data_IF_947215207015
#
_entry.id   IF_947215207015
#
_cell.length_a   1.000
_cell.length_b   1.000
_cell.length_c   1.000
_cell.angle_alpha   90.00
_cell.angle_beta   90.00
_cell.angle_gamma   90.00
#
_symmetry.space_group_name_H-M   'P 1'
#
loop_
_entity.id
_entity.type
_entity.pdbx_description
1 polymer ?
#
# COMPACT_ATOMS: atom_id res chain seq x y z
N UNK A 1 -19.15 24.24 -68.71
CA UNK A 1 -18.00 25.59 -68.92
C UNK A 1 -16.77 25.66 -67.79
N UNK A 2 -15.70 25.00 -68.26
CA UNK A 2 -14.59 25.63 -68.56
C UNK A 2 -13.93 26.18 -67.82
N UNK A 3 -12.53 26.61 -67.25
CA UNK A 3 -11.37 25.99 -67.70
C UNK A 3 -10.67 26.10 -66.55
N UNK A 4 -9.41 24.71 -66.42
CA UNK A 4 -7.97 24.72 -66.07
C UNK A 4 -7.24 25.62 -66.83
N UNK A 5 -5.98 26.14 -66.65
CA UNK A 5 -4.47 26.16 -67.15
C UNK A 5 -4.35 27.09 -66.62
N UNK A 6 -2.83 26.61 -66.15
CA UNK A 6 -1.15 26.47 -66.54
C UNK A 6 -0.63 27.61 -66.69
N UNK A 7 0.64 27.68 -65.58
CA UNK A 7 1.91 27.30 -66.12
C UNK A 7 2.79 28.25 -66.65
N UNK A 8 4.05 28.29 -66.50
CA UNK A 8 4.99 27.92 -66.88
C UNK A 8 6.61 28.67 -66.54
N UNK A 9 7.70 28.32 -66.55
CA UNK A 9 8.92 28.08 -66.90
C UNK A 9 10.01 28.29 -66.41
N UNK A 10 10.71 27.57 -65.74
CA UNK A 10 11.96 26.78 -66.20
C UNK A 10 13.64 27.82 -66.25
N UNK A 11 14.50 26.60 -65.74
CA UNK A 11 15.91 26.72 -66.68
C UNK A 11 17.07 26.21 -65.86
N UNK A 12 17.99 25.29 -66.24
CA UNK A 12 18.47 24.08 -66.63
C UNK A 12 19.29 23.30 -66.30
N UNK A 13 19.67 22.28 -66.90
CA UNK A 13 20.88 21.25 -67.24
C UNK A 13 22.11 21.59 -66.19
N UNK A 14 22.43 20.49 -66.24
CA UNK A 14 23.17 18.60 -66.95
C UNK A 14 23.88 18.33 -65.96
N UNK A 15 24.24 16.93 -66.28
CA UNK A 15 24.08 15.82 -67.30
C UNK A 15 24.89 14.44 -66.52
N UNK A 16 24.66 13.21 -67.46
CA UNK A 16 25.01 12.20 -67.61
C UNK A 16 25.52 11.64 -66.33
N UNK A 17 25.90 10.48 -66.66
CA UNK A 17 26.72 9.62 -66.11
C UNK A 17 26.16 7.83 -65.12
N UNK A 18 26.01 6.87 -66.04
CA UNK A 18 25.72 5.64 -65.38
C UNK A 18 26.91 4.69 -65.26
N UNK A 19 26.63 3.86 -63.65
CA UNK A 19 27.04 3.16 -63.50
C UNK A 19 27.03 2.04 -62.17
N UNK A 20 26.40 0.78 -62.30
CA UNK A 20 26.23 0.32 -61.58
C UNK A 20 27.36 0.12 -60.00
N UNK A 21 26.55 -0.17 -58.96
CA UNK A 21 26.98 -1.02 -57.81
C UNK A 21 26.04 -1.47 -56.66
N UNK A 22 26.51 -2.77 -56.25
CA UNK A 22 25.48 -3.45 -55.54
C UNK A 22 25.68 -2.85 -53.71
N UNK A 23 24.51 -3.41 -52.67
CA UNK A 23 24.54 -3.05 -51.61
C UNK A 23 25.86 -3.89 -50.76
N UNK A 24 26.28 -3.46 -49.67
CA UNK A 24 26.94 -4.19 -48.70
C UNK A 24 26.17 -5.25 -47.98
N UNK A 25 27.14 -6.46 -48.28
CA UNK A 25 26.63 -7.42 -46.86
C UNK A 25 27.82 -7.44 -45.67
N UNK A 26 27.09 -8.21 -44.65
CA UNK A 26 27.63 -7.69 -43.45
C UNK A 26 28.76 -8.63 -42.80
N UNK A 27 29.70 -7.47 -42.13
CA UNK A 27 30.94 -8.12 -41.43
C UNK A 27 30.66 -9.33 -40.56
N UNK A 28 31.67 -9.72 -41.08
CA UNK A 28 32.09 -11.49 -40.36
C UNK A 28 32.78 -11.35 -38.91
N UNK A 29 32.36 -12.89 -38.49
CA UNK A 29 32.85 -13.13 -37.15
C UNK A 29 34.44 -13.36 -37.42
N UNK A 30 34.65 -13.32 -36.35
CA UNK A 30 36.67 -13.36 -35.93
C UNK A 30 36.19 -14.73 -34.39
N UNK A 31 36.32 -15.51 -34.03
CA UNK A 31 36.61 -16.33 -33.04
C UNK A 31 37.88 -16.44 -32.70
N UNK A 32 38.42 -16.09 -31.71
CA UNK A 32 39.55 -17.05 -31.41
C UNK A 32 39.41 -16.20 -29.91
N UNK A 33 39.84 -17.99 -28.48
CA UNK A 33 40.37 -18.17 -27.54
C UNK A 33 40.18 -17.25 -26.70
N UNK A 34 39.38 -17.80 -25.16
CA UNK A 34 40.18 -18.67 -24.61
C UNK A 34 40.29 -18.38 -23.24
N UNK A 35 39.85 -18.22 -22.54
CA UNK A 35 39.93 -19.03 -20.66
C UNK A 35 38.92 -18.75 -19.59
N UNK A 36 38.09 -19.18 -18.83
CA UNK A 36 38.21 -19.63 -17.27
C UNK A 36 37.42 -18.31 -16.51
N UNK A 37 36.40 -18.38 -16.43
CA UNK A 37 35.76 -18.34 -15.29
C UNK A 37 34.57 -18.67 -14.77
N UNK A 38 34.21 -19.66 -13.67
CA UNK A 38 32.86 -19.88 -13.13
C UNK A 38 31.92 -19.37 -13.34
N UNK A 39 30.52 -19.23 -13.46
CA UNK A 39 29.51 -18.33 -13.06
C UNK A 39 29.33 -18.54 -11.66
N UNK A 40 29.50 -16.95 -11.05
CA UNK A 40 28.90 -16.67 -10.02
C UNK A 40 27.65 -16.86 -9.12
N UNK A 41 27.61 -17.71 -8.25
CA UNK A 41 25.98 -18.37 -7.98
C UNK A 41 25.70 -16.85 -7.06
N UNK A 42 24.08 -17.19 -7.65
CA UNK A 42 23.12 -16.15 -6.56
C UNK A 42 23.34 -16.26 -5.48
N UNK A 43 23.88 -15.13 -4.54
CA UNK A 43 22.92 -15.69 -2.74
C UNK A 43 21.71 -16.03 -2.60
N UNK A 44 21.50 -17.02 -1.63
CA UNK A 44 21.22 -17.66 -0.98
C UNK A 44 19.81 -16.80 -0.46
N UNK A 45 18.69 -17.39 -0.26
CA UNK A 45 17.76 -15.88 0.33
C UNK A 45 17.89 -16.27 2.34
N UNK A 46 17.93 -15.44 2.54
CA UNK A 46 18.45 -15.14 4.37
C UNK A 46 17.32 -15.72 4.77
N UNK A 47 18.20 -16.08 5.82
CA UNK A 47 17.15 -17.57 6.83
C UNK A 47 16.41 -16.11 7.78
N UNK A 48 15.04 -17.15 8.47
CA UNK A 48 14.53 -16.24 9.02
C UNK A 48 15.03 -15.68 10.60
N UNK A 49 14.35 -14.62 10.90
CA UNK A 49 15.13 -13.84 11.78
C UNK A 49 14.61 -14.24 12.91
N UNK A 50 15.72 -14.58 14.22
CA UNK A 50 15.11 -15.46 15.61
C UNK A 50 14.13 -14.18 15.80
N UNK A 51 13.07 -14.95 16.68
CA UNK A 51 12.06 -14.03 17.76
C UNK A 51 12.58 -13.08 18.25
N UNK A 52 12.49 -12.06 18.64
CA UNK A 52 12.74 -10.62 19.71
C UNK A 52 12.78 -11.51 20.69
N UNK A 53 13.96 -11.17 21.40
CA UNK A 53 14.07 -11.29 22.93
C UNK A 53 13.62 -10.18 23.55
N UNK A 54 13.48 -10.73 24.74
CA UNK A 54 12.56 -9.68 26.21
C UNK A 54 13.83 -8.65 26.25
N UNK A 55 12.68 -7.96 26.36
CA UNK A 55 13.10 -5.95 26.17
C UNK A 55 13.69 -6.38 27.43
N UNK A 56 14.96 -4.88 27.38
CA UNK A 56 15.96 -5.05 28.39
C UNK A 56 14.75 -3.93 29.43
N UNK A 57 14.60 -4.65 30.81
CA UNK A 57 14.28 -3.71 31.70
C UNK A 57 14.53 -2.26 31.54
N UNK A 58 13.77 -1.21 31.69
CA UNK A 58 14.13 0.02 31.58
C UNK A 58 14.72 0.59 32.89
N UNK A 59 16.35 0.42 32.86
CA UNK A 59 16.96 1.32 33.81
C UNK A 59 16.13 3.00 34.49
N UNK A 60 16.31 2.55 35.44
CA UNK A 60 15.22 3.97 36.52
C UNK A 60 16.20 5.01 36.30
N UNK A 61 15.18 5.97 35.67
CA UNK A 61 15.64 7.77 35.76
C UNK A 61 16.40 8.21 36.99
N UNK A 62 17.91 8.34 36.73
CA UNK A 62 18.10 8.91 38.27
C UNK A 62 17.70 10.61 38.43
N UNK A 63 16.90 10.86 39.39
CA UNK A 63 16.73 11.80 40.48
C UNK A 63 17.67 12.27 39.96
N UNK A 64 17.21 13.73 39.59
CA UNK A 64 18.29 15.17 39.95
C UNK A 64 17.80 15.75 40.82
N UNK A 65 18.54 16.95 41.36
CA UNK A 65 17.83 17.63 42.54
C UNK A 65 16.67 18.68 42.50
N UNK A 66 15.96 18.78 43.54
CA UNK A 66 15.27 19.90 43.69
C UNK A 66 15.78 21.12 43.44
N UNK A 67 15.21 22.41 42.33
CA UNK A 67 14.99 23.38 42.71
C UNK A 67 13.66 23.44 43.54
N UNK A 68 13.48 23.96 44.63
CA UNK A 68 12.41 24.27 45.88
C UNK A 68 11.21 25.14 44.86
N UNK A 69 10.57 24.90 44.55
CA UNK A 69 9.38 25.93 44.34
C UNK A 69 8.81 26.33 45.33
N UNK A 70 9.08 27.42 45.34
CA UNK A 70 8.28 28.62 46.46
C UNK A 70 6.92 29.01 45.91
N UNK A 71 6.40 28.80 46.95
CA UNK A 71 5.12 28.62 46.43
C UNK A 71 4.05 30.13 46.01
N UNK A 72 3.77 29.96 45.63
CA UNK A 72 2.66 31.33 45.24
C UNK A 72 1.44 30.43 44.49
N UNK A 73 0.21 30.08 45.06
CA UNK A 73 -1.42 29.83 45.02
C UNK A 73 -1.63 29.02 43.76
N UNK A 74 -2.24 28.02 44.07
CA UNK A 74 -3.15 26.98 43.27
C UNK A 74 -3.80 28.30 42.76
N UNK A 75 -4.37 28.22 41.92
CA UNK A 75 -5.81 28.71 41.77
C UNK A 75 -5.72 29.95 40.43
N UNK A 76 -4.99 30.47 39.65
CA UNK A 76 -5.52 30.97 38.20
C UNK A 76 -4.28 30.42 37.31
N UNK A 77 -4.25 30.31 36.30
CA UNK A 77 -3.15 30.18 34.97
C UNK A 77 -2.60 31.68 34.80
N UNK A 78 -2.23 32.36 34.92
CA UNK A 78 -1.38 33.45 34.58
C UNK A 78 -0.59 33.34 33.29
N UNK A 79 -1.64 34.36 32.16
CA UNK A 79 -1.29 34.51 30.57
C UNK A 79 0.08 35.10 30.91
N UNK A 80 0.65 36.26 31.56
CA UNK A 80 1.89 36.59 31.13
C UNK A 80 2.79 35.63 31.36
N UNK A 81 2.67 34.35 32.46
CA UNK A 81 3.59 33.62 32.62
C UNK A 81 4.00 32.38 31.48
N UNK A 82 2.43 31.77 30.87
CA UNK A 82 2.24 31.77 29.38
C UNK A 82 3.27 31.68 29.08
N UNK A 83 3.19 33.22 28.58
CA UNK A 83 4.06 33.85 27.27
C UNK A 83 5.23 33.94 27.47
N UNK A 84 5.71 34.01 28.94
CA UNK A 84 7.23 34.60 29.09
C UNK A 84 8.13 33.09 28.54
N UNK A 85 7.07 31.33 29.48
CA UNK A 85 7.08 30.58 29.10
C UNK A 85 7.44 30.17 27.68
N UNK A 86 6.45 30.57 26.64
CA UNK A 86 6.46 30.32 25.78
C UNK A 86 7.71 30.95 24.58
N UNK A 87 7.86 32.08 24.70
CA UNK A 87 9.33 32.31 24.63
C UNK A 87 10.66 32.27 24.86
N UNK A 88 10.38 31.97 26.17
CA UNK A 88 11.96 30.75 26.71
C UNK A 88 11.55 29.63 26.00
N UNK A 89 10.83 29.06 24.97
CA UNK A 89 10.46 27.52 24.82
C UNK A 89 10.07 26.76 25.85
N UNK A 90 9.93 26.78 26.96
CA UNK A 90 9.96 26.14 28.29
C UNK A 90 8.37 25.65 28.08
N UNK A 91 8.32 24.41 27.05
CA UNK A 91 6.85 23.74 26.61
C UNK A 91 6.59 23.00 27.94
N UNK A 92 7.25 22.51 28.68
CA UNK A 92 6.53 21.36 29.53
C UNK A 92 6.00 22.59 30.65
N UNK A 93 6.66 23.28 31.50
CA UNK A 93 6.31 24.13 32.25
C UNK A 93 4.97 25.22 31.82
N UNK A 94 5.22 25.09 30.55
CA UNK A 94 3.75 26.07 30.05
C UNK A 94 2.28 25.20 29.79
N UNK A 95 2.66 23.77 29.97
CA UNK A 95 1.63 22.80 29.84
C UNK A 95 0.60 22.94 31.03
N UNK A 96 1.72 23.37 32.40
CA UNK A 96 1.33 23.23 33.80
C UNK A 96 0.17 24.36 34.29
N UNK A 97 0.69 25.48 33.66
CA UNK A 97 0.29 26.77 33.52
C UNK A 97 -1.36 26.83 33.88
N UNK A 98 -1.78 25.89 32.86
CA UNK A 98 -3.66 25.98 32.97
C UNK A 98 -3.87 24.57 32.33
N UNK A 99 -4.40 24.18 33.48
CA UNK A 99 -5.10 22.57 33.59
C UNK A 99 -6.34 22.88 32.72
N UNK A 100 -6.51 21.80 32.06
CA UNK A 100 -8.05 21.50 31.06
C UNK A 100 -9.48 22.12 31.49
N UNK A 101 -9.43 21.86 32.70
CA UNK A 101 -10.62 22.24 33.11
C UNK A 101 -10.75 23.65 33.02
N UNK A 102 -9.33 24.10 33.41
CA UNK A 102 -9.40 25.84 34.23
C UNK A 102 -9.55 26.27 32.57
N UNK A 103 -8.98 25.76 31.57
CA UNK A 103 -8.68 26.41 30.42
C UNK A 103 -10.19 26.50 29.78
N UNK A 104 -11.06 25.66 29.90
CA UNK A 104 -12.40 25.53 29.38
C UNK A 104 -13.19 26.44 30.26
N UNK A 105 -13.12 27.11 31.55
CA UNK A 105 -13.33 27.39 31.87
C UNK A 105 -13.41 28.91 31.95
N UNK A 106 -12.15 29.59 30.85
CA UNK A 106 -12.21 30.58 30.52
C UNK A 106 -12.72 31.15 29.50
N UNK A 107 -13.21 32.82 29.40
CA UNK A 107 -14.02 33.61 28.94
C UNK A 107 -13.86 33.64 27.60
N UNK A 108 -14.31 33.94 26.24
CA UNK A 108 -14.39 33.42 25.41
C UNK A 108 -12.95 34.29 24.03
N UNK A 109 -12.39 35.48 25.16
CA UNK A 109 -11.47 36.20 24.70
C UNK A 109 -10.58 36.05 25.18
N UNK A 110 -10.18 35.28 26.34
CA UNK A 110 -9.22 34.94 27.15
C UNK A 110 -8.51 33.22 26.74
N UNK A 111 -9.83 32.27 26.37
CA UNK A 111 -9.83 31.04 25.35
C UNK A 111 -9.23 31.14 23.66
N UNK A 112 -9.20 32.15 23.23
CA UNK A 112 -8.48 32.77 21.92
C UNK A 112 -7.18 33.52 22.69
N UNK A 113 -6.76 34.02 23.58
CA UNK A 113 -5.62 34.30 23.42
C UNK A 113 -4.60 33.00 23.95
N UNK A 114 -5.05 31.86 24.62
CA UNK A 114 -4.84 30.78 24.99
C UNK A 114 -4.12 30.13 23.96
N UNK A 115 -5.55 30.03 23.24
CA UNK A 115 -5.23 29.27 21.70
C UNK A 115 -3.96 29.47 21.00
N UNK A 116 -4.30 31.30 21.10
CA UNK A 116 -3.35 31.41 20.11
C UNK A 116 -1.52 30.50 20.85
N UNK A 117 -1.44 31.19 22.11
CA UNK A 117 -0.07 30.12 22.62
C UNK A 117 0.10 28.88 22.42
N UNK A 118 -1.00 27.78 22.28
CA UNK A 118 -1.18 26.25 22.10
C UNK A 118 -0.56 26.57 20.56
N UNK A 119 -1.12 27.34 19.71
CA UNK A 119 -0.95 27.03 18.59
C UNK A 119 0.35 27.67 18.10
N UNK A 120 1.13 28.43 18.55
CA UNK A 120 2.27 28.61 18.53
C UNK A 120 3.36 27.57 19.13
N UNK A 121 2.90 26.85 20.29
CA UNK A 121 3.83 25.86 21.03
C UNK A 121 3.81 25.04 20.03
N UNK A 122 3.02 24.29 19.35
CA UNK A 122 2.09 23.37 18.58
C UNK A 122 3.49 22.83 17.15
N UNK A 123 3.22 24.17 17.04
CA UNK A 123 4.02 24.70 15.44
C UNK A 123 5.49 24.71 15.99
N UNK A 124 6.05 25.63 16.81
CA UNK A 124 7.68 25.22 17.13
C UNK A 124 8.09 24.00 17.80
N UNK A 125 7.51 23.22 18.30
CA UNK A 125 7.92 21.86 18.56
C UNK A 125 7.71 21.12 17.11
N UNK A 126 6.94 20.98 16.29
CA UNK A 126 6.89 20.69 15.00
C UNK A 126 7.90 20.88 13.98
N UNK A 127 7.63 21.64 14.13
CA UNK A 127 8.81 22.66 12.99
C UNK A 127 10.13 22.47 13.25
N UNK A 128 10.03 23.14 14.44
CA UNK A 128 11.75 23.89 15.06
C UNK A 128 12.61 22.70 15.34
N UNK A 129 11.56 22.20 16.38
CA UNK A 129 12.09 21.33 17.39
C UNK A 129 12.31 19.56 17.04
N UNK A 130 11.48 19.50 16.20
CA UNK A 130 10.58 18.21 15.62
C UNK A 130 10.36 17.28 16.96
N UNK A 131 9.51 18.01 17.80
CA UNK A 131 9.29 17.26 19.09
C UNK A 131 7.16 16.80 18.42
N UNK A 132 7.42 15.72 18.12
CA UNK A 132 6.15 15.61 17.43
C UNK A 132 5.23 15.04 18.54
N UNK A 133 5.42 14.41 19.33
CA UNK A 133 4.55 13.82 20.64
C UNK A 133 4.42 15.08 21.37
N UNK A 134 4.69 15.89 21.98
CA UNK A 134 4.73 17.11 22.42
C UNK A 134 4.35 18.21 21.43
N UNK A 135 3.93 18.41 20.16
CA UNK A 135 3.01 18.84 19.27
C UNK A 135 1.70 18.16 19.57
N UNK A 136 1.71 17.17 19.30
CA UNK A 136 0.39 16.53 19.52
C UNK A 136 -0.14 17.03 21.43
N UNK A 137 0.35 17.13 21.50
CA UNK A 137 -0.70 17.56 23.15
C UNK A 137 -1.22 18.84 23.25
N UNK A 138 0.03 19.30 22.68
CA UNK A 138 -0.56 21.10 22.52
C UNK A 138 -1.31 21.27 21.53
N UNK A 139 -1.74 20.49 20.49
CA UNK A 139 -3.08 20.44 19.56
C UNK A 139 -4.09 20.13 20.12
N UNK A 140 -3.96 19.31 20.42
CA UNK A 140 -5.41 18.12 21.79
C UNK A 140 -5.42 19.16 22.71
N UNK A 141 -4.49 20.20 23.25
CA UNK A 141 -4.98 21.15 24.57
C UNK A 141 -5.66 22.04 23.81
N UNK A 142 -5.30 22.82 22.80
CA UNK A 142 -6.15 24.10 21.72
C UNK A 142 -7.21 23.29 21.37
N UNK A 143 -7.24 22.30 20.61
CA UNK A 143 -8.83 21.32 20.14
C UNK A 143 -9.78 21.44 20.89
N UNK A 144 -9.37 21.06 22.55
CA UNK A 144 -10.26 21.44 23.35
C UNK A 144 -11.10 22.99 23.54
N UNK A 145 -10.09 23.75 23.35
CA UNK A 145 -10.48 25.25 23.34
C UNK A 145 -11.37 25.32 22.11
N UNK A 146 -11.04 24.92 21.00
CA UNK A 146 -11.65 24.78 19.98
C UNK A 146 -11.41 24.02 18.82
N UNK A 147 -12.42 23.30 18.73
CA UNK A 147 -12.42 21.88 17.92
C UNK A 147 -12.10 22.35 16.32
N UNK A 148 -12.84 22.93 15.59
CA UNK A 148 -12.85 23.46 14.36
C UNK A 148 -11.61 24.29 13.64
N UNK A 149 -10.23 24.46 14.82
CA UNK A 149 -9.19 25.31 14.36
C UNK A 149 -8.84 24.51 13.48
N UNK A 150 -8.44 25.05 12.28
CA UNK A 150 -7.71 24.94 11.02
C UNK A 150 -6.11 24.67 11.15
N UNK A 151 -5.63 25.50 12.20
CA UNK A 151 -4.20 25.19 12.00
C UNK A 151 -3.90 23.85 12.92
N UNK A 152 -4.52 23.03 13.97
CA UNK A 152 -4.22 22.83 14.96
C UNK A 152 -4.43 21.19 14.18
N UNK A 153 -5.99 21.14 13.39
CA UNK A 153 -6.61 20.34 13.19
C UNK A 153 -5.55 19.84 12.16
N UNK A 154 -4.63 20.27 11.50
CA UNK A 154 -3.72 20.21 10.10
C UNK A 154 -2.37 19.61 11.01
N UNK A 155 -2.09 20.32 11.85
CA UNK A 155 -0.81 20.01 12.36
C UNK A 155 -0.76 18.54 13.30
N UNK A 156 -2.11 18.49 13.87
CA UNK A 156 -2.20 17.07 14.58
C UNK A 156 -2.21 15.94 13.37
N UNK A 157 -2.89 16.02 12.27
CA UNK A 157 -3.27 14.97 11.17
C UNK A 157 -1.90 14.75 10.83
N UNK A 158 -1.21 16.00 10.71
CA UNK A 158 0.28 15.60 10.32
C UNK A 158 1.49 14.98 11.84
N UNK A 159 1.02 15.31 13.07
CA UNK A 159 1.57 13.97 13.76
C UNK A 159 1.18 13.06 13.87
N UNK A 160 -0.12 12.69 13.44
CA UNK A 160 -0.36 11.33 13.79
C UNK A 160 -0.36 10.55 12.41
N UNK A 161 -0.10 11.14 11.48
CA UNK A 161 0.42 10.59 10.33
C UNK A 161 2.07 10.46 10.37
N UNK A 162 3.12 10.92 11.70
CA UNK A 162 4.45 10.80 11.59
C UNK A 162 4.48 9.00 11.53
N UNK A 163 5.77 8.74 11.31
CA UNK A 163 6.67 7.44 11.78
C UNK A 163 6.22 7.33 13.17
N UNK A 164 6.59 7.95 13.95
CA UNK A 164 6.82 7.99 15.22
C UNK A 164 5.28 8.15 15.76
N UNK A 165 4.22 8.42 15.26
CA UNK A 165 2.82 8.32 15.78
C UNK A 165 1.65 6.84 15.33
N UNK A 166 1.80 7.30 14.06
CA UNK A 166 1.41 5.84 13.48
C UNK A 166 -0.44 5.84 14.01
N UNK A 167 -1.23 7.01 13.83
CA UNK A 167 -2.40 6.64 14.68
C UNK A 167 -3.18 7.14 13.27
N UNK A 168 -3.68 6.49 12.46
CA UNK A 168 -4.06 6.76 11.12
C UNK A 168 -5.75 6.75 11.46
N UNK A 169 -6.27 6.33 12.22
CA UNK A 169 -7.51 6.20 12.63
C UNK A 169 -7.81 7.93 12.92
N UNK A 170 -7.36 8.00 14.19
CA UNK A 170 -7.46 9.23 14.43
C UNK A 170 -6.89 10.49 13.65
N UNK A 171 -6.27 10.11 12.55
CA UNK A 171 -6.05 11.12 11.40
C UNK A 171 -7.08 11.47 10.60
N UNK A 172 -8.28 10.21 10.69
CA UNK A 172 -9.20 10.31 9.52
C UNK A 172 -10.56 11.05 10.16
N UNK A 173 -10.55 11.28 11.12
CA UNK A 173 -11.54 11.74 12.13
C UNK A 173 -11.67 13.31 12.42
N UNK A 174 -10.03 13.80 12.35
CA UNK A 174 -9.78 15.05 12.32
C UNK A 174 -9.86 15.55 10.60
N UNK A 175 -9.50 14.71 9.80
CA UNK A 175 -9.66 15.05 8.31
C UNK A 175 -10.61 15.47 7.58
N UNK A 176 -11.76 14.65 8.28
CA UNK A 176 -12.89 15.05 7.89
C UNK A 176 -13.94 16.12 8.74
N UNK A 177 -13.16 16.59 9.65
CA UNK A 177 -13.05 17.50 10.26
C UNK A 177 -13.11 19.19 10.03
N UNK A 178 -11.45 18.72 9.33
CA UNK A 178 -10.90 19.65 8.76
C UNK A 178 -11.65 20.13 7.40
N UNK A 179 -11.94 19.22 6.53
CA UNK A 179 -12.74 19.59 5.23
C UNK A 179 -14.24 19.82 5.32
N UNK A 180 -14.94 19.50 6.40
CA UNK A 180 -15.90 20.36 7.08
C UNK A 180 -15.83 21.64 7.83
N UNK A 181 -14.83 21.83 7.78
CA UNK A 181 -14.35 23.58 8.01
C UNK A 181 -14.68 24.26 6.80
N UNK A 182 -13.47 24.11 5.65
CA UNK A 182 -13.29 24.15 4.66
C UNK A 182 -12.33 23.51 3.83
N UNK A 183 -14.02 22.41 2.60
CA UNK A 183 -13.00 21.72 1.89
C UNK A 183 -12.24 22.23 0.49
N UNK A 184 -12.84 23.19 0.40
CA UNK A 184 -12.14 24.21 -1.04
C UNK A 184 -10.61 24.42 -0.98
N UNK A 185 -10.28 24.56 0.17
CA UNK A 185 -8.95 24.60 0.37
C UNK A 185 -8.15 23.85 0.07
N UNK A 186 -7.07 23.97 -0.47
CA UNK A 186 -5.74 22.70 -1.36
C UNK A 186 -4.97 22.02 -0.14
N UNK A 187 -4.85 22.48 0.94
CA UNK A 187 -3.94 21.84 1.70
C UNK A 187 -4.88 21.33 2.74
N UNK A 188 -6.14 21.31 2.80
CA UNK A 188 -7.33 20.73 3.32
C UNK A 188 -7.60 19.39 2.76
N UNK A 189 -7.83 19.57 1.45
CA UNK A 189 -8.00 18.16 0.25
C UNK A 189 -6.58 17.24 0.41
N UNK A 190 -5.33 18.24 0.18
CA UNK A 190 -4.23 17.01 0.13
C UNK A 190 -4.00 16.29 1.37
N UNK A 191 -4.36 16.57 2.69
CA UNK A 191 -4.12 15.98 3.98
C UNK A 191 -5.25 15.01 3.86
N UNK A 192 -6.42 15.80 3.46
CA UNK A 192 -7.98 14.26 3.54
C UNK A 192 -7.35 12.93 2.54
N UNK A 193 -6.83 13.60 1.31
CA UNK A 193 -6.40 12.70 0.71
C UNK A 193 -5.19 11.88 1.18
N UNK A 194 -4.15 12.69 1.70
CA UNK A 194 -3.19 11.69 2.27
C UNK A 194 -3.46 10.57 3.23
N UNK A 195 -4.43 10.98 4.56
CA UNK A 195 -4.98 10.14 5.50
C UNK A 195 -5.89 9.28 4.18
N UNK A 196 -6.31 9.08 3.09
CA UNK A 196 -7.22 8.33 2.79
C UNK A 196 -6.11 7.16 2.45
N UNK A 197 -5.15 7.45 1.62
CA UNK A 197 -3.98 6.79 1.10
C UNK A 197 -2.76 5.77 1.82
N UNK A 198 -3.02 5.98 3.23
CA UNK A 198 -2.49 5.91 4.28
C UNK A 198 -3.29 4.53 5.07
N UNK A 199 -4.84 4.96 4.68
CA UNK A 199 -5.81 3.55 5.17
C UNK A 199 -6.07 2.90 4.23
N UNK A 200 -5.18 3.15 3.14
CA UNK A 200 -6.11 1.86 1.72
C UNK A 200 -7.30 1.95 1.37
N UNK A 201 -7.93 3.07 1.34
CA UNK A 201 -8.71 3.64 1.02
C UNK A 201 -8.64 4.31 -0.54
N UNK A 202 -8.36 4.20 -1.43
CA UNK A 202 -7.66 4.28 -2.54
C UNK A 202 -8.36 5.27 -3.32
N UNK A 203 -10.22 4.46 -3.64
CA UNK A 203 -10.99 5.38 -4.40
C UNK A 203 -10.97 7.37 -3.75
N UNK A 204 -11.08 7.26 -2.53
CA UNK A 204 -11.22 8.54 -1.34
C UNK A 204 -10.18 8.93 -2.12
N UNK A 205 -8.89 8.53 -1.40
CA UNK A 205 -7.57 9.19 -1.87
C UNK A 205 -7.51 9.97 -2.99
N UNK A 206 -7.93 8.64 -4.65
CA UNK A 206 -7.72 9.88 -5.87
C UNK A 206 -9.14 10.88 -6.09
N UNK A 207 -9.84 10.89 -5.52
CA UNK A 207 -10.90 12.05 -5.43
C UNK A 207 -10.27 13.25 -4.58
N UNK A 208 -9.93 13.25 -3.59
CA UNK A 208 -9.15 13.96 -2.55
C UNK A 208 -8.23 14.77 -3.36
N UNK A 209 -6.86 13.96 -3.45
CA UNK A 209 -5.65 14.16 -4.02
C UNK A 209 -5.83 14.49 -5.92
N UNK A 210 -7.15 14.36 -6.37
CA UNK A 210 -7.21 15.00 -7.80
C UNK A 210 -7.54 16.48 -7.51
N UNK A 211 -8.57 16.53 -6.23
CA UNK A 211 -9.26 18.22 -6.01
C UNK A 211 -7.74 18.67 -5.44
N UNK A 212 -7.29 18.03 -4.66
CA UNK A 212 -6.06 19.78 -4.04
C UNK A 212 -5.12 19.29 -5.40
N UNK A 213 -4.51 18.90 -6.40
CA UNK A 213 -3.93 18.62 -7.69
C UNK A 213 -4.75 19.45 -8.23
N UNK A 214 -5.51 20.12 -8.56
CA UNK A 214 -6.34 20.50 -9.48
C UNK A 214 -7.25 21.83 -8.71
N UNK A 215 -7.08 21.78 -7.72
CA UNK A 215 -7.70 23.22 -6.62
C UNK A 215 -6.54 24.21 -6.42
N UNK A 216 -6.94 25.56 -6.40
CA UNK A 216 -5.98 26.49 -6.32
C UNK A 216 -5.24 27.53 -7.57
N UNK A 217 -5.55 28.64 -6.84
CA UNK A 217 -4.60 29.81 -7.98
C UNK A 217 -2.87 29.36 -8.33
N UNK A 218 -2.28 28.77 -7.73
CA UNK A 218 -0.90 28.53 -7.51
C UNK A 218 -0.71 27.15 -8.29
N UNK A 219 -0.80 26.86 -9.40
CA UNK A 219 -0.61 25.23 -10.21
C UNK A 219 0.68 25.02 -9.62
N UNK A 220 1.78 25.33 -9.36
CA UNK A 220 3.12 25.22 -8.61
C UNK A 220 3.58 24.83 -7.80
N UNK A 221 2.43 24.98 -6.56
CA UNK A 221 3.34 24.93 -5.11
C UNK A 221 3.85 23.47 -4.81
N UNK A 222 4.78 23.61 -3.29
CA UNK A 222 5.07 22.28 -3.02
C UNK A 222 4.01 21.30 -2.72
N UNK A 223 3.12 21.56 -2.32
CA UNK A 223 1.45 21.21 -1.83
C UNK A 223 0.95 20.52 -3.67
N UNK A 224 0.43 21.15 -4.41
CA UNK A 224 0.19 20.74 -5.82
C UNK A 224 0.92 19.16 -6.01
N UNK A 225 2.40 19.92 -5.95
CA UNK A 225 3.26 18.54 -6.19
C UNK A 225 3.70 17.16 -5.34
N UNK A 226 3.20 17.81 -4.04
CA UNK A 226 2.86 16.09 -3.19
C UNK A 226 1.54 15.80 -4.02
N UNK A 227 0.09 16.80 -3.67
CA UNK A 227 -0.76 15.97 -4.78
C UNK A 227 -0.62 15.16 -5.34
N UNK A 228 -0.10 15.86 -6.79
CA UNK A 228 0.00 15.21 -7.82
C UNK A 228 0.64 13.23 -7.85
N UNK A 229 1.90 13.38 -7.10
CA UNK A 229 2.66 12.44 -6.60
C UNK A 229 1.87 11.41 -5.87
N UNK A 230 1.07 11.59 -4.82
CA UNK A 230 0.22 10.73 -4.07
C UNK A 230 -1.00 10.58 -4.95
N UNK A 231 -1.62 11.24 -5.60
CA UNK A 231 -2.25 10.92 -6.85
C UNK A 231 -2.12 9.71 -7.81
N UNK A 232 -0.70 9.85 -8.10
CA UNK A 232 -0.20 8.44 -8.63
C UNK A 232 -0.12 7.22 -8.01
N UNK A 233 0.00 7.47 -6.77
CA UNK A 233 0.60 6.47 -6.11
C UNK A 233 -0.86 5.58 -5.69
N UNK A 234 -1.67 6.31 -5.44
CA UNK A 234 -3.69 6.13 -5.00
C UNK A 234 -3.66 5.11 -6.84
N UNK A 235 -3.81 6.09 -7.74
CA UNK A 235 -4.19 5.59 -8.80
C UNK A 235 -3.54 4.10 -9.86
N UNK A 236 -2.21 3.92 -8.87
CA UNK A 236 -1.48 2.50 -9.04
C UNK A 236 -2.07 1.64 -7.94
N UNK A 237 -2.51 1.88 -7.20
CA UNK A 237 -3.19 0.78 -6.20
C UNK A 237 -4.33 0.59 -6.48
N UNK A 238 -5.13 1.33 -6.89
CA UNK A 238 -6.86 1.24 -7.70
C UNK A 238 -6.50 0.74 -8.24
N UNK A 239 -5.85 0.34 -9.55
CA UNK A 239 -5.77 -0.53 -10.16
C UNK A 239 -5.00 -1.71 -10.52
N UNK A 240 -4.29 -1.88 -9.76
CA UNK A 240 -3.63 -3.18 -9.03
C UNK A 240 -4.96 -3.93 -8.12
N UNK A 241 -5.40 -2.87 -7.30
CA UNK A 241 -6.93 -3.88 -6.87
C UNK A 241 -7.93 -3.75 -7.94
N UNK A 242 -8.09 -3.40 -8.65
CA UNK A 242 -9.12 -3.79 -9.80
C UNK A 242 -9.02 -4.58 -10.43
N UNK A 243 -7.93 -4.73 -11.07
CA UNK A 243 -6.82 -6.19 -11.54
C UNK A 243 -6.55 -7.75 -10.84
N UNK A 244 -6.62 -7.66 -9.28
CA UNK A 244 -6.98 -8.75 -8.11
C UNK A 244 -8.29 -8.97 -8.47
N UNK A 245 -9.17 -8.03 -8.83
CA UNK A 245 -10.62 -7.43 -8.48
C UNK A 245 -11.16 -9.15 -9.52
N UNK A 246 -10.26 -8.24 -10.87
CA UNK A 246 -10.87 -9.31 -12.24
C UNK A 246 -10.67 -10.53 -12.01
N UNK A 247 -9.36 -10.89 -11.80
CA UNK A 247 -8.75 -12.03 -11.86
C UNK A 247 -10.10 -12.87 -10.68
N UNK A 248 -10.22 -12.57 -9.92
CA UNK A 248 -11.03 -13.18 -8.99
C UNK A 248 -12.47 -13.69 -9.55
N UNK A 249 -12.81 -12.54 -10.08
CA UNK A 249 -14.38 -12.72 -10.94
C UNK A 249 -14.11 -13.47 -11.96
N UNK A 250 -13.43 -13.24 -12.66
CA UNK A 250 -12.75 -14.36 -13.51
C UNK A 250 -12.85 -15.52 -13.06
N UNK A 251 -11.99 -16.31 -12.27
CA UNK A 251 -11.62 -17.31 -11.40
C UNK A 251 -13.04 -17.69 -11.45
N UNK A 252 -13.68 -17.47 -10.17
CA UNK A 252 -15.15 -17.65 -9.88
C UNK A 252 -16.37 -17.87 -10.75
N UNK A 253 -16.22 -17.45 -12.01
CA UNK A 253 -17.08 -17.30 -12.94
C UNK A 253 -16.71 -18.25 -13.41
N UNK A 254 -15.27 -18.95 -14.42
CA UNK A 254 -14.63 -20.08 -14.99
C UNK A 254 -14.92 -21.39 -13.64
N UNK A 255 -14.88 -21.54 -12.94
CA UNK A 255 -15.14 -22.25 -11.82
C UNK A 255 -16.94 -22.70 -12.04
N UNK A 256 -17.69 -21.56 -11.88
CA UNK A 256 -18.89 -22.00 -11.93
C UNK A 256 -19.20 -22.59 -13.43
N UNK A 257 -19.04 -22.56 -14.52
CA UNK A 257 -18.73 -22.72 -15.60
C UNK A 257 -18.48 -24.22 -15.83
N UNK A 258 -17.22 -24.56 -14.99
CA UNK A 258 -16.86 -25.79 -15.37
C UNK A 258 -17.69 -27.12 -14.36
N UNK A 259 -17.97 -26.40 -12.87
CA UNK A 259 -18.90 -26.95 -12.10
C UNK A 259 -20.21 -27.43 -13.38
N UNK A 260 -20.85 -26.75 -13.71
CA UNK A 260 -22.17 -26.61 -14.27
C UNK A 260 -21.99 -27.71 -15.53
N UNK A 261 -20.29 -28.00 -16.23
CA UNK A 261 -20.93 -28.44 -17.32
C UNK A 261 -20.18 -29.95 -17.03
N UNK A 262 -19.48 -30.09 -15.66
CA UNK A 262 -19.68 -31.40 -14.87
C UNK A 262 -20.69 -31.71 -14.87
N UNK A 263 -21.50 -31.15 -14.14
CA UNK A 263 -23.16 -31.36 -13.72
C UNK A 263 -24.05 -32.03 -14.55
N UNK A 264 -23.46 -31.94 -15.94
CA UNK A 264 -24.19 -32.64 -17.13
C UNK A 264 -23.78 -33.58 -17.90
N UNK A 265 -22.71 -34.21 -17.12
CA UNK A 265 -22.38 -35.77 -17.52
C UNK A 265 -22.57 -36.79 -16.55
N UNK A 266 -23.35 -37.71 -17.65
CA UNK A 266 -24.17 -38.69 -17.24
C UNK A 266 -22.97 -39.26 -15.66
N UNK A 267 -24.29 -39.51 -14.41
CA UNK A 267 -23.53 -40.40 -13.42
C UNK A 267 -23.28 -41.64 -13.63
N UNK A 268 -21.99 -41.96 -14.32
CA UNK A 268 -21.74 -43.21 -14.60
C UNK A 268 -20.49 -43.31 -14.91
N UNK A 269 -19.25 -43.66 -14.05
CA UNK A 269 -18.18 -44.03 -14.19
C UNK A 269 -16.95 -42.95 -14.64
N UNK A 270 -16.87 -41.93 -13.38
CA UNK A 270 -15.82 -41.35 -12.80
C UNK A 270 -15.42 -42.60 -12.20
N UNK A 271 -14.71 -43.66 -12.36
CA UNK A 271 -14.07 -44.55 -11.50
C UNK A 271 -12.68 -43.89 -11.32
N UNK A 272 -12.81 -43.38 -9.76
CA UNK A 272 -11.99 -43.04 -8.96
C UNK A 272 -10.35 -43.68 -8.88
N UNK A 273 -9.56 -43.05 -10.02
CA UNK A 273 -8.70 -44.63 -9.97
C UNK A 273 -8.52 -45.78 -8.36
N UNK A 274 -7.93 -46.73 -8.19
CA UNK A 274 -7.89 -47.31 -7.28
C UNK A 274 -6.83 -46.83 -6.33
N UNK A 275 -7.08 -46.34 -4.98
CA UNK A 275 -6.82 -45.40 -4.25
C UNK A 275 -4.92 -46.12 -4.21
N UNK A 276 -4.55 -45.65 -5.15
CA UNK A 276 -2.76 -45.05 -4.66
C UNK A 276 -3.03 -44.27 -3.37
N UNK A 277 -2.57 -43.96 -2.27
CA UNK A 277 -3.00 -43.57 -0.96
C UNK A 277 -1.22 -42.30 -1.32
N UNK A 278 -0.48 -42.32 -2.10
CA UNK A 278 0.57 -42.05 -2.39
C UNK A 278 0.60 -40.78 -4.03
N UNK A 279 -0.76 -40.87 -4.36
CA UNK A 279 -0.84 -39.82 -5.54
C UNK A 279 -1.05 -38.53 -5.31
N UNK A 280 -0.34 -37.42 -6.49
CA UNK A 280 -0.25 -36.52 -6.34
C UNK A 280 -0.76 -35.91 -7.11
N UNK A 281 -1.89 -35.12 -7.21
CA UNK A 281 -2.63 -34.68 -8.73
C UNK A 281 -2.73 -32.72 -8.41
N UNK A 282 -2.09 -32.14 -9.35
CA UNK A 282 -2.29 -30.66 -8.99
C UNK A 282 -3.74 -30.32 -10.48
N UNK A 283 -4.95 -29.94 -9.58
CA UNK A 283 -5.51 -29.24 -10.31
C UNK A 283 -5.63 -27.69 -10.60
N UNK A 284 -5.45 -27.37 -11.88
CA UNK A 284 -4.78 -25.79 -12.44
C UNK A 284 -5.95 -25.24 -13.20
N UNK A 285 -4.95 -24.38 -13.92
CA UNK A 285 -5.75 -23.65 -15.30
C UNK A 285 -4.24 -22.96 -15.72
N UNK A 286 -3.84 -23.03 -16.84
CA UNK A 286 -2.42 -22.49 -17.76
C UNK A 286 -2.08 -20.86 -17.56
N UNK A 287 -3.16 -20.56 -17.08
CA UNK A 287 -2.54 -18.66 -17.05
C UNK A 287 -2.48 -18.34 -15.53
N UNK A 288 -3.00 -19.54 -14.81
CA UNK A 288 -2.79 -19.01 -13.24
C UNK A 288 -1.43 -19.02 -12.68
N UNK A 289 -0.81 -17.77 -12.48
CA UNK A 289 0.60 -17.94 -11.80
C UNK A 289 0.51 -18.44 -10.29
N UNK A 290 -0.17 -18.36 -9.47
CA UNK A 290 0.16 -19.32 -8.72
C UNK A 290 0.26 -21.18 -8.89
N UNK A 291 -0.62 -21.28 -10.29
CA UNK A 291 -0.66 -22.64 -10.45
C UNK A 291 0.70 -23.26 -10.62
N UNK A 292 1.54 -22.37 -11.59
CA UNK A 292 2.79 -21.60 -11.85
C UNK A 292 3.72 -22.72 -10.66
N UNK A 293 3.28 -21.78 -9.54
CA UNK A 293 4.37 -21.41 -8.62
C UNK A 293 4.21 -23.11 -7.35
N UNK A 294 3.07 -23.48 -7.52
CA UNK A 294 2.38 -24.88 -6.99
C UNK A 294 3.39 -26.18 -7.36
N UNK A 295 3.24 -25.91 -9.35
CA UNK A 295 3.82 -26.64 -10.21
C UNK A 295 4.93 -26.74 -9.90
N UNK A 296 6.11 -25.75 -9.81
CA UNK A 296 7.62 -25.17 -9.23
C UNK A 296 8.09 -26.18 -8.20
N UNK A 297 7.33 -25.79 -6.84
CA UNK A 297 7.33 -26.93 -5.55
C UNK A 297 6.80 -27.58 -5.50
N UNK A 298 6.21 -28.59 -6.39
CA UNK A 298 6.48 -29.86 -6.58
C UNK A 298 7.32 -30.58 -7.53
N UNK A 299 7.82 -30.13 -8.05
CA UNK A 299 8.75 -30.12 -8.78
C UNK A 299 9.92 -30.62 -8.19
N UNK A 300 9.98 -29.25 -7.17
CA UNK A 300 11.33 -28.79 -6.71
C UNK A 300 11.39 -30.31 -5.38
N UNK A 301 10.53 -30.46 -4.92
CA UNK A 301 10.21 -32.09 -4.36
C UNK A 301 10.62 -32.65 -4.56
N UNK A 302 11.00 -33.28 -5.80
CA UNK A 302 11.08 -34.30 -6.64
C UNK A 302 10.26 -35.33 -6.38
N UNK A 303 9.34 -35.10 -6.25
CA UNK A 303 7.83 -35.88 -6.30
C UNK A 303 7.61 -36.40 -7.59
N UNK A 304 6.83 -37.27 -8.11
CA UNK A 304 5.73 -37.65 -9.43
C UNK A 304 3.90 -36.86 -8.92
N UNK A 305 3.52 -36.47 -10.28
CA UNK A 305 2.66 -35.46 -9.70
C UNK A 305 1.69 -35.49 -10.93
N UNK A 306 0.61 -35.50 -11.46
CA UNK A 306 -0.39 -35.21 -12.39
C UNK A 306 -0.96 -34.03 -11.90
N UNK A 307 -0.64 -33.37 -13.53
CA UNK A 307 -1.42 -31.94 -13.82
C UNK A 307 -2.47 -32.16 -14.19
N UNK A 308 -3.83 -31.51 -14.04
CA UNK A 308 -5.21 -31.73 -14.50
C UNK A 308 -6.14 -30.44 -14.86
N UNK A 309 -5.99 -30.04 -16.09
CA UNK A 309 -6.57 -28.60 -16.36
C UNK A 309 -8.13 -28.68 -16.63
N UNK A 310 -8.54 -27.73 -15.45
CA UNK A 310 -10.23 -28.08 -15.04
C UNK A 310 -10.99 -27.08 -16.06
N UNK A 311 -9.86 -26.11 -16.66
CA UNK A 311 -11.07 -25.84 -17.53
C UNK A 311 -11.18 -26.01 -18.97
N UNK A 312 -10.02 -26.46 -19.54
CA UNK A 312 -10.08 -27.79 -20.80
C UNK A 312 -10.12 -29.12 -20.21
N UNK A 313 -10.75 -30.20 -19.26
CA UNK A 313 -11.21 -31.27 -18.74
C UNK A 313 -12.14 -30.92 -17.97
N UNK A 314 -13.45 -31.10 -18.35
CA UNK A 314 -14.49 -31.33 -17.38
C UNK A 314 -14.69 -32.36 -16.69
N UNK A 315 -13.96 -33.67 -16.95
CA UNK A 315 -13.76 -34.81 -15.99
C UNK A 315 -12.40 -34.49 -14.95
N UNK A 316 -12.10 -33.51 -15.12
CA UNK A 316 -11.22 -33.25 -13.95
C UNK A 316 -11.78 -32.22 -12.97
N UNK A 317 -12.92 -31.61 -13.75
CA UNK A 317 -13.47 -30.84 -12.58
C UNK A 317 -14.54 -31.60 -12.06
N UNK A 318 -15.20 -32.91 -12.72
CA UNK A 318 -15.75 -33.17 -11.75
C UNK A 318 -15.52 -34.45 -11.24
N UNK A 319 -13.91 -34.84 -11.18
CA UNK A 319 -13.65 -35.77 -10.42
C UNK A 319 -13.21 -34.87 -9.28
N UNK A 320 -12.54 -33.80 -9.24
CA UNK A 320 -12.36 -32.68 -7.74
C UNK A 320 -13.31 -32.13 -7.26
N UNK A 321 -14.79 -31.95 -8.10
CA UNK A 321 -15.59 -31.69 -7.28
C UNK A 321 -16.63 -32.77 -6.46
N UNK A 322 -16.60 -34.20 -7.22
CA UNK A 322 -16.78 -34.96 -6.23
C UNK A 322 -15.83 -35.61 -4.85
N UNK A 323 -14.23 -35.54 -5.34
CA UNK A 323 -13.81 -35.58 -4.39
C UNK A 323 -14.03 -34.11 -2.56
N UNK A 324 -14.21 -33.09 -3.64
CA UNK A 324 -14.31 -32.14 -2.36
C UNK A 324 -15.51 -32.19 -1.93
N UNK A 325 -16.32 -32.81 -2.33
CA UNK A 325 -17.88 -33.25 -1.76
C UNK A 325 -17.81 -33.99 -0.82
N UNK A 326 -17.16 -35.21 -1.38
CA UNK A 326 -16.96 -36.40 -0.08
C UNK A 326 -16.38 -35.92 1.15
N UNK A 327 -15.39 -35.17 1.01
CA UNK A 327 -14.41 -34.72 2.04
C UNK A 327 -14.92 -33.16 2.98
N UNK A 328 -16.31 -32.62 2.44
CA UNK A 328 -17.20 -31.65 2.63
C UNK A 328 -16.53 -29.99 2.68
N UNK A 329 -15.86 -30.24 1.82
CA UNK A 329 -14.93 -29.40 1.21
C UNK A 329 -15.72 -28.63 0.01
N UNK A 330 -15.99 -26.87 0.12
CA UNK A 330 -16.18 -26.25 -0.89
C UNK A 330 -15.15 -25.64 -1.77
N UNK A 331 -14.93 -25.86 -2.92
CA UNK A 331 -14.07 -25.26 -3.49
C UNK A 331 -14.08 -24.11 -3.94
N UNK A 332 -13.02 -23.36 -4.15
CA UNK A 332 -13.52 -21.72 -3.79
C UNK A 332 -12.22 -21.18 -4.66
N UNK A 333 -11.19 -21.59 -5.30
CA UNK A 333 -10.67 -21.33 -6.38
C UNK A 333 -9.16 -22.74 -6.90
N UNK A 334 -8.29 -22.16 -7.97
CA UNK A 334 -7.06 -23.12 -8.14
C UNK A 334 -6.03 -22.13 -7.80
N UNK A 335 -4.61 -23.04 -7.28
CA UNK A 335 -4.47 -24.32 -7.74
C UNK A 335 -5.53 -25.39 -6.16
N UNK A 336 -5.45 -26.46 -6.66
CA UNK A 336 -6.22 -27.64 -5.71
C UNK A 336 -4.77 -28.79 -5.96
N UNK A 337 -4.54 -29.06 -5.10
CA UNK A 337 -3.36 -30.01 -5.08
C UNK A 337 -3.84 -30.93 -3.62
N UNK A 338 -4.46 -31.98 -4.56
CA UNK A 338 -4.63 -33.94 -3.97
C UNK A 338 -2.93 -34.47 -3.95
N UNK A 339 -3.40 -34.93 -2.60
CA UNK A 339 -2.06 -35.72 -1.63
C UNK A 339 -2.74 -36.60 -1.12
N UNK A 340 -2.53 -37.75 -1.45
CA UNK A 340 -3.57 -39.25 -1.35
C UNK A 340 -5.00 -38.82 -0.88
N UNK A 341 -5.18 -38.71 0.46
CA UNK A 341 -6.76 -38.24 0.82
C UNK A 341 -6.89 -37.26 1.39
N UNK A 342 -5.68 -36.40 1.08
CA UNK A 342 -5.94 -34.65 1.19
C UNK A 342 -6.22 -34.08 0.26
N UNK A 343 -6.94 -32.94 0.67
CA UNK A 343 -6.82 -31.46 -0.35
C UNK A 343 -6.71 -30.19 0.22
N UNK A 344 -5.18 -29.90 -0.88
CA UNK A 344 -4.95 -28.19 -0.33
C UNK A 344 -5.57 -27.25 -1.05
N UNK A 345 -6.12 -26.14 -0.70
CA UNK A 345 -6.79 -25.46 -1.21
C UNK A 345 -5.90 -24.23 -2.04
N UNK A 346 -5.78 -23.85 -2.66
CA UNK A 346 -4.44 -22.41 -3.05
C UNK A 346 -2.96 -23.05 -2.75
N UNK A 347 -2.38 -21.86 -3.10
CA UNK A 347 -0.73 -22.25 -2.86
C UNK A 347 -0.24 -22.06 -1.93
N UNK A 348 -0.28 -23.14 -0.90
CA UNK A 348 0.29 -23.24 0.70
C UNK A 348 1.03 -24.27 0.27
N UNK A 349 2.61 -23.63 0.55
CA UNK A 349 3.90 -24.59 0.40
C UNK A 349 4.15 -25.19 1.78
N UNK A 350 3.98 -24.48 2.59
CA UNK A 350 4.26 -25.58 3.76
C UNK A 350 3.36 -26.74 4.19
N UNK A 351 1.58 -26.32 3.99
CA UNK A 351 1.08 -28.06 3.78
C UNK A 351 1.02 -28.20 2.61
N UNK A 352 1.53 -28.70 1.48
CA UNK A 352 2.01 -29.10 0.65
C UNK A 352 3.29 -30.14 1.00
N UNK A 353 4.31 -29.09 1.60
CA UNK A 353 5.39 -29.89 1.56
C UNK A 353 5.33 -30.97 3.08
N UNK A 354 4.52 -30.70 3.93
CA UNK A 354 3.89 -31.16 5.48
C UNK A 354 3.46 -32.62 4.59
N UNK A 355 2.01 -32.42 3.78
CA UNK A 355 1.59 -33.53 3.12
C UNK A 355 2.47 -34.81 2.21
N UNK A 356 3.31 -33.87 1.71
CA UNK A 356 4.62 -34.75 0.72
C UNK A 356 5.17 -35.79 1.48
N UNK A 357 6.20 -34.96 2.70
CA UNK A 357 6.67 -35.67 3.24
C UNK A 357 6.02 -36.88 4.52
N UNK A 358 4.96 -36.55 4.52
CA UNK A 358 3.73 -37.88 5.54
C UNK A 358 3.94 -39.08 4.48
N UNK A 359 3.85 -38.79 3.01
CA UNK A 359 4.00 -39.61 2.07
C UNK A 359 4.93 -40.67 1.99
N UNK A 360 5.89 -40.58 2.14
CA UNK A 360 7.17 -41.69 2.10
C UNK A 360 7.40 -41.81 3.73
#
# INVERSE_FOLDING_TARGET
>A
MKRAWWLLVMLACAGLGSCAHAPPEPDTLDESATDDAAPTAKPAPKAPSPAPAAAPVAAEPVPRPGAEATGEGAGSGSFSTAKKLLEANRFEDLLGVFEPDQAQALPPDKKKELLGIYVEAARRLREKFKDIAFSSLFCERGLLLDPRHVDLLRFQIRNYLSPEMQLVGGAEELAEQLVAVDGTEQENQLLRGKVALEQGKYDVAVEWLTRAARSGREQNSPAVQEAWKLLDEAKGHQEELKSSLSMTKELEAMMARAKAQAAKLPAGEVELPPERRSEIILYMTRWCRYCAKARDLLKSLKVEFKEKDIEDNPRAMQELVEFAREKGIELRGVPVVRIGDELVLGYNPQRIEALVRSLK
#
